data_IF_194398601087
#
_entry.id   IF_194398601087
#
_cell.length_a   1.000
_cell.length_b   1.000
_cell.length_c   1.000
_cell.angle_alpha   90.00
_cell.angle_beta   90.00
_cell.angle_gamma   90.00
#
_symmetry.space_group_name_H-M   'P 1'
#
loop_
_entity.id
_entity.type
_entity.pdbx_description
1 polymer ?
#
# COMPACT_ATOMS: atom_id res chain seq x y z
N UNK A 1 5.21 3.15 16.37
CA UNK A 1 6.00 2.05 16.24
C UNK A 1 5.45 0.66 15.62
N UNK A 2 4.60 0.34 16.75
CA UNK A 2 3.67 -1.51 16.67
C UNK A 2 2.70 -1.01 15.58
N UNK A 3 2.10 0.14 14.80
CA UNK A 3 1.15 0.18 14.27
C UNK A 3 1.24 0.12 12.93
N UNK A 4 2.70 0.69 12.46
CA UNK A 4 3.69 0.74 11.62
C UNK A 4 3.77 -0.75 10.97
N UNK A 5 4.49 -1.54 11.92
CA UNK A 5 4.80 -2.45 11.77
C UNK A 5 3.79 -4.02 11.38
N UNK A 6 2.64 -3.78 12.05
CA UNK A 6 1.28 -4.03 12.07
C UNK A 6 0.82 -4.00 10.60
N UNK A 7 0.99 -2.58 10.01
CA UNK A 7 0.46 -2.30 8.58
C UNK A 7 1.30 -2.93 7.35
N UNK A 8 2.92 -2.91 7.76
CA UNK A 8 3.47 -3.68 6.74
C UNK A 8 2.69 -4.41 5.94
N UNK A 9 2.08 -5.79 6.79
CA UNK A 9 1.32 -6.86 6.52
C UNK A 9 0.49 -6.40 5.76
N UNK A 10 -0.74 -5.37 6.13
CA UNK A 10 -1.58 -4.89 5.06
C UNK A 10 -1.59 -4.02 3.18
N UNK A 11 0.00 -3.52 3.67
CA UNK A 11 0.25 -2.88 2.71
C UNK A 11 1.02 -4.12 1.48
N UNK A 12 1.49 -5.61 2.06
CA UNK A 12 1.80 -6.51 1.03
C UNK A 12 0.69 -7.18 1.13
N UNK A 13 -0.03 -7.11 1.43
CA UNK A 13 -1.51 -8.00 1.23
C UNK A 13 -2.07 -6.61 -0.20
N UNK A 14 -2.42 -6.03 0.13
CA UNK A 14 -2.82 -4.65 -1.07
C UNK A 14 -1.94 -4.81 -2.66
N UNK A 15 -0.58 -4.75 -2.10
CA UNK A 15 0.37 -4.73 -3.03
C UNK A 15 0.23 -6.04 -3.84
N UNK A 16 0.09 -7.34 -3.14
CA UNK A 16 -0.32 -8.36 -4.23
C UNK A 16 -1.38 -8.15 -4.96
N UNK A 17 -2.89 -7.75 -4.56
CA UNK A 17 -3.88 -7.91 -4.60
C UNK A 17 -4.35 -7.42 -6.13
N UNK A 18 -3.59 -6.05 -6.03
CA UNK A 18 -3.23 -5.32 -6.85
C UNK A 18 -3.12 -5.26 -7.99
N UNK A 19 -1.05 -5.50 -7.82
CA UNK A 19 -0.14 -4.76 -8.57
C UNK A 19 0.57 -6.81 -8.66
N UNK A 20 1.00 -7.31 -7.83
CA UNK A 20 2.04 -8.24 -8.25
C UNK A 20 0.94 -9.68 -8.99
N UNK A 21 -0.03 -9.70 -8.65
CA UNK A 21 -1.00 -11.21 -9.05
C UNK A 21 -1.04 -10.83 -10.51
N UNK A 22 -0.58 -10.07 -10.91
CA UNK A 22 -0.87 -10.19 -13.11
C UNK A 22 0.54 -10.49 -13.79
N UNK A 23 1.82 -10.09 -12.99
CA UNK A 23 2.99 -11.07 -13.54
C UNK A 23 2.99 -12.42 -13.60
N UNK A 24 2.23 -12.71 -12.26
CA UNK A 24 2.35 -14.30 -11.81
C UNK A 24 1.12 -15.21 -12.46
N UNK A 25 -0.07 -14.10 -12.36
CA UNK A 25 -0.69 -14.99 -13.22
C UNK A 25 -0.72 -15.35 -15.08
N UNK A 26 0.24 -14.34 -15.27
CA UNK A 26 0.53 -14.46 -16.96
C UNK A 26 1.65 -15.67 -17.06
N UNK A 27 2.50 -16.38 -15.81
CA UNK A 27 3.34 -17.35 -15.90
C UNK A 27 2.54 -18.39 -16.58
N UNK A 28 3.13 -19.54 -17.32
CA UNK A 28 2.72 -21.35 -17.41
C UNK A 28 2.45 -21.89 -15.71
N UNK A 29 1.42 -22.53 -15.57
CA UNK A 29 0.85 -23.27 -14.68
C UNK A 29 2.35 -23.29 -13.88
N UNK A 30 2.98 -24.75 -14.35
CA UNK A 30 3.84 -25.02 -13.46
C UNK A 30 5.26 -24.42 -12.84
N UNK A 31 5.08 -22.68 -13.42
CA UNK A 31 6.23 -22.54 -13.23
C UNK A 31 5.50 -21.22 -11.88
N UNK A 32 3.78 -20.81 -12.36
CA UNK A 32 2.93 -20.34 -11.34
C UNK A 32 3.17 -21.07 -9.78
N UNK A 33 2.79 -22.65 -10.10
CA UNK A 33 2.89 -23.54 -8.84
C UNK A 33 4.79 -23.86 -8.45
N UNK A 34 5.56 -23.29 -9.24
CA UNK A 34 7.32 -23.06 -8.52
C UNK A 34 6.91 -21.83 -8.10
N UNK A 35 6.32 -20.96 -8.33
CA UNK A 35 6.68 -19.88 -7.68
C UNK A 35 5.86 -20.21 -6.47
N UNK A 36 5.01 -20.47 -5.84
CA UNK A 36 4.21 -21.05 -4.61
C UNK A 36 5.12 -21.93 -4.20
N UNK A 37 5.55 -22.67 -4.47
CA UNK A 37 6.67 -23.76 -3.64
C UNK A 37 7.74 -23.02 -2.84
N UNK A 38 8.09 -22.15 -4.31
CA UNK A 38 9.22 -21.25 -3.26
C UNK A 38 8.91 -20.93 -2.04
N UNK A 39 8.06 -20.32 -1.50
CA UNK A 39 7.48 -19.59 -0.46
C UNK A 39 7.33 -20.71 0.74
N UNK A 40 8.48 -20.80 1.53
CA UNK A 40 8.96 -22.02 2.71
C UNK A 40 7.95 -21.93 3.63
N UNK A 41 7.70 -20.42 4.27
CA UNK A 41 6.20 -20.02 5.36
C UNK A 41 4.82 -20.82 4.44
N UNK A 42 3.90 -22.20 4.98
CA UNK A 42 3.10 -22.65 5.16
C UNK A 42 1.79 -21.19 4.71
N UNK A 43 1.90 -20.90 5.52
CA UNK A 43 0.36 -19.53 6.02
C UNK A 43 0.80 -17.95 5.00
N UNK A 44 2.11 -18.19 4.71
CA UNK A 44 2.30 -16.98 3.39
C UNK A 44 2.41 -17.43 1.92
N UNK A 45 2.51 -19.08 1.79
CA UNK A 45 2.27 -19.44 0.54
C UNK A 45 1.01 -19.84 -0.02
N UNK A 46 -0.15 -20.20 1.22
CA UNK A 46 -1.42 -19.62 0.85
C UNK A 46 -2.01 -18.55 1.00
N UNK A 47 -1.54 -17.55 1.82
CA UNK A 47 -2.03 -16.10 1.26
C UNK A 47 -1.43 -15.77 -0.11
N UNK A 48 -0.11 -15.90 -0.92
CA UNK A 48 0.25 -15.50 -1.81
C UNK A 48 -0.53 -16.21 -3.02
N UNK A 49 -1.11 -17.02 -3.15
CA UNK A 49 -1.98 -17.98 -3.65
C UNK A 49 -3.03 -17.38 -3.95
N UNK A 50 -4.01 -17.21 -2.14
CA UNK A 50 -5.51 -16.69 -2.52
C UNK A 50 -5.07 -15.15 -3.04
N UNK A 51 -4.24 -14.28 -2.51
CA UNK A 51 -3.83 -13.06 -3.65
C UNK A 51 -4.09 -12.58 -4.83
N UNK A 52 -2.94 -13.99 -5.68
CA UNK A 52 -3.03 -13.75 -7.16
C UNK A 52 -4.04 -14.85 -7.74
N UNK A 53 -4.34 -15.34 -6.81
CA UNK A 53 -5.94 -16.30 -8.13
C UNK A 53 -6.78 -15.26 -7.59
N UNK A 54 -7.44 -14.79 -6.15
CA UNK A 54 -8.44 -14.21 -6.32
C UNK A 54 -8.50 -13.16 -6.33
N UNK A 55 -7.29 -12.13 -5.92
CA UNK A 55 -7.26 -10.70 -6.05
C UNK A 55 -8.05 -10.08 -4.73
N UNK A 56 -8.79 -8.78 -5.17
CA UNK A 56 -9.28 -7.95 -4.56
C UNK A 56 -10.77 -9.00 -4.07
N UNK A 57 -10.89 -9.58 -4.83
CA UNK A 57 -12.01 -11.24 -3.82
C UNK A 57 -11.60 -11.91 -2.51
N UNK A 58 -10.01 -12.12 -2.54
CA UNK A 58 -9.71 -12.98 -1.65
C UNK A 58 -9.88 -11.85 0.10
N UNK A 59 -10.43 -13.29 0.74
CA UNK A 59 -10.66 -12.41 2.46
C UNK A 59 -9.82 -11.39 2.76
N UNK A 60 -9.02 -12.31 2.66
CA UNK A 60 -7.83 -11.11 3.43
C UNK A 60 -7.56 -9.99 2.85
N UNK A 61 -8.18 -9.15 2.08
CA UNK A 61 -7.66 -8.29 1.54
C UNK A 61 -8.78 -7.15 2.07
N UNK A 62 -9.95 -7.43 2.50
CA UNK A 62 -11.25 -6.18 3.41
C UNK A 62 -10.05 -5.61 4.82
N UNK A 63 -9.64 -6.40 5.17
CA UNK A 63 -9.31 -6.08 6.92
C UNK A 63 -7.51 -5.13 6.48
N UNK A 64 -7.05 -5.75 5.35
CA UNK A 64 -5.84 -5.12 4.81
C UNK A 64 -6.35 -3.72 4.66
N UNK A 65 -7.72 -3.30 3.71
CA UNK A 65 -7.64 -2.03 2.81
C UNK A 65 -7.75 -1.38 4.45
N UNK A 66 -9.11 -1.42 5.15
CA UNK A 66 -9.42 -1.40 6.92
C UNK A 66 -8.23 -1.07 7.76
N UNK A 67 -7.44 -1.84 7.32
CA UNK A 67 -5.87 -1.38 8.61
C UNK A 67 -5.23 -0.41 7.92
N UNK A 68 -4.81 -0.18 6.53
CA UNK A 68 -4.57 1.11 5.34
C UNK A 68 -5.14 2.47 6.13
N UNK A 69 -6.44 1.56 5.97
CA UNK A 69 -7.62 3.57 6.17
C UNK A 69 -7.25 4.05 7.71
N UNK A 70 -7.11 3.02 8.65
CA UNK A 70 -6.97 3.27 9.96
C UNK A 70 -5.56 3.85 10.18
N UNK A 71 -4.65 3.31 9.38
CA UNK A 71 -2.98 3.88 9.73
C UNK A 71 -3.18 5.64 9.37
N UNK A 72 -3.91 5.41 8.10
CA UNK A 72 -3.92 7.10 7.72
C UNK A 72 -5.12 7.91 8.30
N UNK A 73 -5.78 7.70 9.12
CA UNK A 73 -6.90 8.18 10.10
C UNK A 73 -5.86 8.65 11.55
N UNK A 74 -5.21 7.65 11.93
CA UNK A 74 -4.21 7.39 12.85
C UNK A 74 -3.24 8.85 12.47
N UNK A 75 -2.85 8.63 11.59
CA UNK A 75 -1.43 9.72 11.01
C UNK A 75 -2.40 11.22 11.29
N UNK A 76 -3.20 11.09 10.19
CA UNK A 76 -4.06 12.43 10.42
C UNK A 76 -4.91 12.93 12.10
N UNK A 77 -4.86 12.28 12.95
CA UNK A 77 -5.35 12.64 13.89
C UNK A 77 -4.18 12.98 14.40
N UNK A 78 -3.48 12.48 14.19
CA UNK A 78 -1.34 12.99 15.10
C UNK A 78 -0.93 14.24 14.70
N UNK A 79 -0.99 14.53 12.99
CA UNK A 79 -0.75 15.47 12.86
C UNK A 79 -1.40 16.99 13.38
N UNK A 80 -0.60 17.49 14.53
CA UNK A 80 -1.62 18.69 14.96
C UNK A 80 -0.84 20.09 15.06
N UNK A 81 0.76 19.41 14.25
CA UNK A 81 1.52 20.58 13.72
C UNK A 81 1.59 20.25 12.09
N UNK A 82 2.58 20.80 11.36
CA UNK A 82 3.35 20.75 10.11
C UNK A 82 3.90 19.35 10.17
N UNK A 83 4.46 18.84 11.20
CA UNK A 83 4.90 17.56 11.04
C UNK A 83 4.82 16.80 12.46
N UNK A 84 5.01 15.58 12.32
CA UNK A 84 4.45 14.62 13.43
C UNK A 84 4.62 14.74 15.08
N UNK A 85 5.70 15.41 15.13
CA UNK A 85 6.57 15.60 16.48
C UNK A 85 6.72 17.56 15.92
N UNK A 86 6.38 18.38 15.65
CA UNK A 86 6.60 19.80 15.46
C UNK A 86 7.47 20.17 13.85
N UNK A 87 8.93 19.67 14.28
CA UNK A 87 9.80 19.33 13.06
C UNK A 87 9.79 18.17 12.54
N UNK A 88 10.45 18.24 11.64
CA UNK A 88 10.26 16.67 10.75
C UNK A 88 11.35 15.66 11.20
N UNK A 89 11.35 14.27 11.53
CA UNK A 89 11.91 13.70 12.37
C UNK A 89 11.55 12.51 11.52
N UNK A 90 12.26 11.67 12.50
CA UNK A 90 12.15 9.99 12.14
C UNK A 90 10.63 9.31 12.11
N UNK A 91 9.77 10.22 12.74
CA UNK A 91 8.63 9.17 12.87
C UNK A 91 7.99 9.50 11.24
N UNK A 92 8.28 10.98 10.38
CA UNK A 92 8.07 11.28 9.80
C UNK A 92 8.20 10.61 8.08
N UNK A 93 9.71 10.09 8.57
CA UNK A 93 10.40 9.35 7.80
C UNK A 93 9.78 7.99 7.77
N UNK A 94 9.90 7.49 8.47
CA UNK A 94 8.88 6.15 9.02
C UNK A 94 7.67 6.14 8.13
N UNK A 95 6.74 7.41 8.16
CA UNK A 95 5.53 6.71 7.37
C UNK A 95 5.64 7.32 5.86
N UNK A 96 6.50 8.13 5.43
CA UNK A 96 6.54 8.31 4.15
C UNK A 96 6.95 7.39 3.21
N UNK A 97 7.50 6.55 3.41
CA UNK A 97 7.05 4.80 2.61
C UNK A 97 5.82 3.89 2.39
N UNK A 98 5.39 4.39 3.30
CA UNK A 98 3.94 3.46 3.46
C UNK A 98 2.65 4.31 2.54
N UNK A 99 2.98 6.33 2.79
CA UNK A 99 2.27 6.55 2.20
C UNK A 99 2.89 6.63 0.62
N UNK A 100 3.63 6.83 0.10
CA UNK A 100 4.65 6.74 -0.99
C UNK A 100 4.00 5.16 -2.42
N UNK A 101 3.80 4.30 -0.80
CA UNK A 101 2.96 3.27 -1.55
C UNK A 101 1.71 3.17 -1.66
N UNK A 102 0.89 3.66 -0.28
CA UNK A 102 -0.89 4.00 -0.54
C UNK A 102 -0.69 4.47 -1.93
N UNK A 103 -0.31 5.83 -2.23
CA UNK A 103 -0.39 6.94 -3.49
C UNK A 103 0.16 6.06 -4.52
N UNK A 104 0.71 5.01 -5.10
CA UNK A 104 1.13 4.75 -5.84
C UNK A 104 0.25 3.38 -6.31
N UNK A 105 -0.72 2.98 -5.02
CA UNK A 105 -1.71 2.29 -5.09
C UNK A 105 -2.93 2.66 -5.63
N UNK A 106 -3.18 3.70 -5.18
CA UNK A 106 -4.24 4.30 -5.19
C UNK A 106 -5.18 4.59 -3.88
N UNK A 107 -4.70 4.09 -3.05
CA UNK A 107 -5.09 4.07 -1.80
C UNK A 107 -5.38 5.32 -0.87
N UNK A 108 -4.61 5.99 -1.16
CA UNK A 108 -4.88 7.55 -0.11
C UNK A 108 -6.45 8.02 0.06
N UNK A 109 -6.39 8.31 1.69
CA UNK A 109 -8.21 8.70 1.88
C UNK A 109 -8.21 10.13 1.10
N UNK A 110 -9.45 10.41 1.00
CA UNK A 110 -10.07 11.65 0.16
C UNK A 110 -9.89 12.49 0.72
N UNK A 111 -8.94 13.76 -0.03
CA UNK A 111 -9.07 14.83 0.84
C UNK A 111 -9.46 15.56 1.71
N UNK A 112 -10.62 15.36 1.63
CA UNK A 112 -11.83 16.02 2.44
C UNK A 112 -12.04 14.91 4.09
N UNK A 113 -11.13 13.35 4.22
CA UNK A 113 -11.31 12.66 4.84
C UNK A 113 -10.22 12.97 5.76
N UNK A 114 -8.69 13.25 5.17
CA UNK A 114 -7.56 13.79 5.62
C UNK A 114 -6.46 14.82 5.37
N UNK A 115 -7.05 16.19 5.53
CA UNK A 115 -6.68 17.05 4.87
C UNK A 115 -5.27 17.02 5.59
N UNK A 116 -5.09 17.31 6.91
CA UNK A 116 -3.72 17.53 7.54
C UNK A 116 -2.72 15.93 7.19
N UNK A 117 -3.38 15.27 6.93
CA UNK A 117 -2.22 14.25 6.14
C UNK A 117 -1.97 14.62 4.67
N UNK A 118 -2.86 15.16 3.68
CA UNK A 118 -2.83 15.59 2.44
C UNK A 118 -1.41 16.90 2.28
N UNK A 119 -1.60 17.90 3.39
CA UNK A 119 -0.90 18.67 3.85
C UNK A 119 0.43 18.37 4.30
N UNK A 120 0.82 17.51 5.14
CA UNK A 120 1.82 16.63 5.56
C UNK A 120 2.40 16.00 4.29
N UNK A 121 1.55 15.50 3.60
CA UNK A 121 2.72 14.65 2.39
C UNK A 121 2.83 15.54 1.06
N UNK A 122 1.89 16.45 0.99
CA UNK A 122 2.82 17.77 -0.03
C UNK A 122 4.07 17.93 0.67
N UNK A 123 4.33 18.32 1.76
CA UNK A 123 5.78 19.18 2.70
C UNK A 123 6.68 18.03 2.43
N UNK A 124 6.22 16.41 2.40
CA UNK A 124 7.38 15.20 2.18
C UNK A 124 7.87 15.06 1.66
N UNK A 125 6.93 15.63 -0.23
CA UNK A 125 7.38 15.31 -0.85
C UNK A 125 8.26 16.09 -1.50
N UNK A 126 8.17 17.82 -1.01
CA UNK A 126 8.80 18.88 -1.24
C UNK A 126 10.59 18.77 -0.46
N UNK A 127 10.11 17.87 0.32
CA UNK A 127 11.95 18.19 1.10
C UNK A 127 12.92 17.47 -0.04
N UNK A 128 14.26 17.68 -0.54
CA UNK A 128 14.86 17.66 -0.96
C UNK A 128 15.31 15.95 -1.24
N UNK A 129 15.39 15.37 0.06
CA UNK A 129 15.36 13.77 0.53
C UNK A 129 14.31 12.99 -0.28
N UNK A 130 12.96 13.61 -0.38
CA UNK A 130 12.28 12.57 -1.49
C UNK A 130 12.66 12.45 -2.30
N UNK A 131 13.16 13.11 -3.63
CA UNK A 131 13.64 12.86 -4.47
C UNK A 131 14.64 11.73 -5.03
N UNK A 132 15.80 11.29 -3.85
CA UNK A 132 16.81 10.31 -3.79
C UNK A 132 15.74 8.85 -3.35
N UNK A 133 15.21 9.13 -2.00
CA UNK A 133 14.88 7.90 -1.09
C UNK A 133 13.49 7.38 -1.88
N UNK A 134 12.34 8.40 -2.42
CA UNK A 134 11.20 7.88 -3.60
C UNK A 134 10.94 8.01 -4.35
N UNK A 135 11.67 9.10 -5.01
CA UNK A 135 11.34 8.65 -6.83
C UNK A 135 12.37 8.31 -7.31
N UNK A 136 13.40 8.20 -7.15
CA UNK A 136 14.35 7.69 -8.01
C UNK A 136 14.56 6.66 -7.54
N UNK A 137 13.99 5.59 -6.38
CA UNK A 137 13.71 4.42 -5.98
C UNK A 137 12.47 3.91 -6.19
N UNK A 138 11.59 4.36 -6.87
CA UNK A 138 10.60 3.89 -8.02
C UNK A 138 11.09 2.86 -8.25
N UNK A 139 9.98 1.43 -8.57
CA UNK A 139 9.78 0.60 -9.31
C UNK A 139 9.55 1.02 -10.76
N UNK A 140 10.45 0.27 -12.11
CA UNK A 140 10.23 0.62 -13.30
C UNK A 140 8.58 0.45 -14.23
N UNK A 141 8.45 -0.01 -13.14
CA UNK A 141 6.91 -0.36 -13.63
C UNK A 141 6.01 0.25 -12.96
N UNK A 142 6.14 1.51 -12.46
CA UNK A 142 5.47 2.74 -11.50
C UNK A 142 4.06 2.57 -12.46
N UNK A 143 4.32 3.52 -13.42
CA UNK A 143 2.65 3.84 -14.70
C UNK A 143 1.71 1.94 -14.64
N UNK A 144 2.26 1.07 -14.93
CA UNK A 144 1.65 0.24 -14.72
C UNK A 144 0.79 -0.26 -13.70
N UNK A 145 1.63 0.07 -12.74
CA UNK A 145 1.03 0.32 -11.00
C UNK A 145 -0.10 1.02 -10.90
N UNK A 146 0.17 2.24 -11.34
CA UNK A 146 -0.74 3.35 -11.33
C UNK A 146 -2.28 2.93 -11.98
N UNK A 147 -1.91 2.46 -13.44
CA UNK A 147 -3.13 1.88 -14.12
C UNK A 147 -3.90 0.61 -13.50
N UNK A 148 -3.13 -0.25 -12.74
CA UNK A 148 -3.90 -1.36 -12.08
C UNK A 148 -4.80 -0.55 -11.18
N UNK A 149 -4.13 0.31 -10.00
CA UNK A 149 -4.57 0.81 -9.01
C UNK A 149 -5.81 1.70 -9.47
N UNK A 150 -6.18 2.45 -10.55
CA UNK A 150 -7.31 3.07 -11.00
C UNK A 150 -8.22 2.09 -11.62
N UNK A 151 -8.16 0.92 -11.87
CA UNK A 151 -9.19 -0.15 -12.45
C UNK A 151 -9.25 -1.29 -10.96
N UNK A 152 -8.36 -0.90 -9.70
CA UNK A 152 -8.78 -1.84 -8.83
C UNK A 152 -9.57 -0.73 -7.71
N UNK A 153 -9.63 0.50 -7.84
CA UNK A 153 -10.46 1.39 -7.16
C UNK A 153 -12.07 1.47 -7.50
N UNK A 154 -12.23 1.23 -8.87
CA UNK A 154 -13.90 0.96 -8.78
C UNK A 154 -14.27 -0.45 -8.33
N UNK A 155 -13.18 -1.62 -8.29
CA UNK A 155 -14.00 -2.71 -7.54
C UNK A 155 -14.15 -2.36 -6.34
N UNK A 156 -13.01 -1.94 -5.61
CA UNK A 156 -12.76 -1.09 -4.12
C UNK A 156 -13.89 -0.45 -3.93
N UNK A 157 -14.41 0.57 -4.50
CA UNK A 157 -15.52 1.50 -4.36
C UNK A 157 -16.90 0.11 -4.20
N UNK A 158 -17.09 -0.52 -5.48
CA UNK A 158 -18.17 -1.17 -5.76
C UNK A 158 -18.80 -2.17 -4.18
N UNK A 159 -17.29 -2.84 -3.81
CA UNK A 159 -17.23 -3.91 -3.27
C UNK A 159 -17.17 -3.53 -1.42
N UNK A 160 -16.77 -2.42 -1.09
CA UNK A 160 -16.24 -1.91 0.13
C UNK A 160 -17.46 -0.41 0.34
N UNK A 161 -17.89 0.03 -0.18
CA UNK A 161 -18.82 0.71 0.21
C UNK A 161 -20.03 0.63 0.84
N UNK A 162 -20.02 0.05 1.97
CA UNK A 162 -20.65 0.17 2.92
C UNK A 162 -20.18 -0.01 4.42
#
# INVERSE_FOLDING_TARGET
MKLLDDSLRHLGIATYAIAMRHPILALPIEQREAYYASVQIPERRQLYRNLVEQGLEALEVAGALQGLKALQQEAERSLVTDFLLGDYSLADAALTPFLARMELLGLLLPEAEGPRLHQWWKRVQNRPSFEIAVTAAAPENADQIRQLAAAAQEQIASRYAR
#
